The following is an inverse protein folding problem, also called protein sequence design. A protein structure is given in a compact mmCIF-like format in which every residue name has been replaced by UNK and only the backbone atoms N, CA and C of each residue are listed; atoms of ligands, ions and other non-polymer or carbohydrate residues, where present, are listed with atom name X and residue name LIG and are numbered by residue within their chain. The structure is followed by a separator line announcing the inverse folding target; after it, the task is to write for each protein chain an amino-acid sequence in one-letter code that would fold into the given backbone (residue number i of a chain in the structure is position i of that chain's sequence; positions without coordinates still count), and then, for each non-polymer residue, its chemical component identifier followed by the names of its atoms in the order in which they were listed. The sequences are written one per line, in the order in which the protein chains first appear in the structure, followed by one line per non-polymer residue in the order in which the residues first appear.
data_IF_481002263920
#
_entry.id   IF_481002263920
#
_cell.length_a   1.000
_cell.length_b   1.000
_cell.length_c   1.000
_cell.angle_alpha   90.00
_cell.angle_beta   90.00
_cell.angle_gamma   90.00
#
_symmetry.space_group_name_H-M   'P 1'
#
loop_
_entity.id
_entity.type
_entity.pdbx_description
1 polymer ?
#
# COMPACT_ATOMS: atom_id res chain seq x y z
N UNK A 1 10.94 -19.47 5.23
CA UNK A 1 9.64 -18.52 5.11
C UNK A 1 8.77 -18.99 3.54
N UNK A 2 7.57 -19.39 4.30
CA UNK A 2 6.53 -20.13 4.16
C UNK A 2 5.50 -19.40 3.33
N UNK A 3 5.33 -19.61 2.17
CA UNK A 3 3.94 -18.14 1.33
C UNK A 3 2.62 -19.82 1.93
N UNK A 4 1.88 -18.93 2.22
CA UNK A 4 0.57 -19.30 2.71
C UNK A 4 -0.97 -18.56 2.31
N UNK A 5 -1.11 -18.60 0.98
CA UNK A 5 -2.79 -18.31 0.38
C UNK A 5 -1.86 -16.80 0.14
N UNK A 6 -0.92 -16.95 -0.01
CA UNK A 6 -0.44 -14.92 -0.76
C UNK A 6 0.13 -14.78 0.42
N UNK A 7 0.13 -14.70 1.98
CA UNK A 7 0.45 -14.21 2.96
C UNK A 7 2.26 -14.96 3.16
N UNK A 8 2.52 -14.84 3.91
CA UNK A 8 4.14 -14.89 4.64
C UNK A 8 4.49 -15.25 5.96
N UNK A 9 4.19 -16.31 6.51
CA UNK A 9 4.29 -16.83 7.28
C UNK A 9 6.07 -17.49 7.79
N UNK A 10 6.18 -16.37 8.60
CA UNK A 10 8.01 -16.85 9.08
C UNK A 10 8.08 -17.48 10.37
N UNK A 11 9.30 -18.53 10.29
CA UNK A 11 9.06 -19.16 11.50
C UNK A 11 9.17 -18.77 12.85
N UNK A 12 10.12 -17.13 12.54
CA UNK A 12 10.43 -16.64 13.98
C UNK A 12 8.96 -15.77 14.77
N UNK A 13 7.87 -16.20 14.37
CA UNK A 13 6.56 -15.46 14.53
C UNK A 13 6.72 -13.78 13.97
N UNK A 14 7.84 -13.36 13.37
CA UNK A 14 7.88 -11.78 12.59
C UNK A 14 6.76 -11.61 11.55
N UNK A 15 6.24 -10.58 11.82
CA UNK A 15 5.33 -10.06 11.08
C UNK A 15 6.20 -9.22 9.52
N UNK A 16 7.26 -8.80 10.16
CA UNK A 16 7.87 -7.94 9.27
C UNK A 16 8.03 -8.56 8.21
N UNK A 17 8.42 -9.07 7.91
CA UNK A 17 8.32 -9.82 6.27
C UNK A 17 7.17 -9.75 5.16
N UNK A 18 5.96 -10.14 5.88
CA UNK A 18 4.99 -9.96 5.63
C UNK A 18 4.45 -8.82 5.40
N UNK A 19 4.62 -7.48 6.23
CA UNK A 19 4.61 -6.26 5.87
C UNK A 19 5.14 -5.67 4.95
N UNK A 20 6.01 -6.23 5.03
CA UNK A 20 7.25 -5.71 4.00
C UNK A 20 6.98 -5.93 2.10
N UNK A 21 6.58 -7.16 2.34
CA UNK A 21 6.11 -7.55 1.05
C UNK A 21 4.38 -7.10 0.71
N UNK A 22 3.81 -6.52 1.23
CA UNK A 22 2.30 -6.04 1.57
C UNK A 22 2.85 -4.44 0.73
N UNK A 23 3.79 -3.83 1.46
CA UNK A 23 4.24 -2.35 0.95
C UNK A 23 4.65 -2.57 -0.54
N UNK A 24 5.73 -3.41 -0.82
CA UNK A 24 5.81 -3.81 -2.30
C UNK A 24 5.09 -4.44 -2.84
N UNK A 25 3.94 -4.86 -2.91
CA UNK A 25 2.80 -4.82 -3.51
C UNK A 25 1.74 -3.89 -3.47
N UNK A 26 1.76 -3.45 -3.23
CA UNK A 26 1.02 -2.06 -2.50
C UNK A 26 1.65 -0.96 -3.69
N UNK A 27 3.12 -0.82 -3.31
CA UNK A 27 3.99 0.12 -3.88
C UNK A 27 3.84 -0.28 -5.37
N UNK A 28 3.65 -1.64 -5.97
CA UNK A 28 3.69 -2.07 -7.05
C UNK A 28 2.67 -1.87 -7.77
N UNK A 29 1.37 -1.49 -7.14
CA UNK A 29 -0.08 -1.39 -7.46
C UNK A 29 0.02 -0.09 -7.93
N UNK A 30 0.39 1.28 -7.10
CA UNK A 30 0.37 2.57 -7.13
C UNK A 30 1.09 2.96 -8.21
N UNK A 31 2.39 1.75 -8.97
CA UNK A 31 3.08 2.38 -9.71
C UNK A 31 2.43 2.04 -11.24
N UNK A 32 2.03 0.73 -11.23
CA UNK A 32 1.28 0.45 -12.80
C UNK A 32 0.33 1.64 -12.86
N UNK A 33 -0.70 2.07 -11.65
CA UNK A 33 -1.32 3.15 -12.07
C UNK A 33 -1.26 4.21 -12.52
N UNK A 34 -0.01 4.82 -11.67
CA UNK A 34 1.20 5.85 -12.10
C UNK A 34 1.39 5.65 -13.55
N UNK A 35 2.06 4.42 -14.05
CA UNK A 35 2.38 4.37 -15.49
C UNK A 35 1.45 4.81 -16.38
N UNK A 36 0.47 4.48 -16.10
CA UNK A 36 -0.88 4.60 -16.73
C UNK A 36 -2.08 5.91 -16.61
N UNK A 37 -0.63 6.96 -15.99
CA UNK A 37 -1.01 8.17 -16.23
C UNK A 37 -2.02 8.29 -15.17
N UNK A 38 -2.82 7.23 -14.61
CA UNK A 38 -3.98 7.84 -13.94
C UNK A 38 -3.86 9.08 -12.52
N UNK A 39 -2.72 9.28 -12.04
CA UNK A 39 -2.72 10.03 -11.06
C UNK A 39 -2.35 11.65 -11.70
N UNK A 40 -2.53 11.45 -13.17
CA UNK A 40 -1.45 12.95 -13.50
C UNK A 40 -2.63 13.31 -14.52
N UNK A 41 -3.74 12.10 -14.60
CA UNK A 41 -4.20 12.98 -15.45
C UNK A 41 -5.23 14.02 -15.20
N UNK A 42 -5.89 14.95 -15.86
CA UNK A 42 -6.51 15.93 -15.88
C UNK A 42 -7.95 15.64 -15.69
N UNK A 43 -8.29 14.95 -17.14
CA UNK A 43 -9.80 14.46 -17.25
C UNK A 43 -10.23 13.73 -15.97
N UNK A 44 -9.66 12.73 -14.86
CA UNK A 44 -9.61 12.09 -13.97
C UNK A 44 -9.95 12.87 -12.69
N UNK A 45 -11.26 12.93 -12.20
CA UNK A 45 -11.68 13.90 -11.37
C UNK A 45 -10.51 13.22 -9.69
N UNK A 46 -10.28 13.71 -8.92
CA UNK A 46 -9.85 13.53 -7.42
C UNK A 46 -10.58 12.51 -6.73
N UNK A 47 -12.25 12.81 -6.70
CA UNK A 47 -12.83 11.59 -6.22
C UNK A 47 -12.29 10.19 -7.14
N UNK A 48 -12.50 10.23 -7.95
CA UNK A 48 -12.07 8.85 -8.82
C UNK A 48 -10.74 8.33 -8.51
N UNK A 49 -9.40 9.34 -8.92
CA UNK A 49 -8.22 9.31 -8.03
C UNK A 49 -8.04 8.43 -6.38
N UNK A 50 -8.90 8.97 -5.69
CA UNK A 50 -9.28 8.47 -4.09
C UNK A 50 -9.54 7.32 -4.13
N UNK A 51 -10.57 7.10 -4.87
CA UNK A 51 -11.24 5.55 -5.34
C UNK A 51 -10.65 4.24 -5.47
N UNK A 52 -10.00 4.61 -6.63
CA UNK A 52 -9.01 3.63 -6.89
C UNK A 52 -7.93 3.42 -5.81
N UNK A 53 -7.29 4.43 -5.31
CA UNK A 53 -6.23 4.30 -4.11
C UNK A 53 -6.59 3.66 -3.50
N UNK A 54 -8.19 4.18 -2.97
CA UNK A 54 -8.57 2.74 -1.74
C UNK A 54 -8.82 1.76 -2.27
N UNK A 55 -9.40 1.25 -3.44
CA UNK A 55 -10.01 -0.27 -4.12
C UNK A 55 -8.76 -0.83 -4.22
N UNK A 56 -7.57 -0.64 -4.92
CA UNK A 56 -6.46 -0.97 -5.40
C UNK A 56 -5.06 -1.02 -4.63
N UNK A 57 -4.19 0.01 -4.04
CA UNK A 57 -4.07 0.31 -3.53
C UNK A 57 -3.65 0.02 -1.97
N UNK A 58 -4.89 0.48 -1.22
CA UNK A 58 -4.86 0.49 -0.02
C UNK A 58 -5.42 -1.36 0.35
N UNK A 59 -6.37 -1.84 -0.09
CA UNK A 59 -6.76 -3.02 0.18
C UNK A 59 -5.80 -4.02 0.10
N UNK A 60 -4.74 -3.79 -1.06
CA UNK A 60 -3.50 -4.63 -1.73
C UNK A 60 -2.58 -4.16 -0.08
N UNK A 61 -2.68 -3.50 0.47
CA UNK A 61 -1.32 -2.84 1.61
C UNK A 61 -2.23 -4.00 2.55
N UNK A 62 -3.23 -3.64 2.98
CA UNK A 62 -4.14 -4.11 4.05
C UNK A 62 -4.53 -5.53 3.97
N UNK A 63 -4.48 -6.18 3.06
CA UNK A 63 -4.93 -7.60 3.00
C UNK A 63 -3.49 -8.45 4.19
N UNK A 64 -5.00 -9.33 4.79
CA UNK A 64 -4.44 -9.93 6.02
C UNK A 64 -4.09 -9.32 6.83
N UNK A 65 -4.06 -8.06 7.78
CA UNK A 65 -3.68 -7.34 8.42
C UNK A 65 -4.68 -7.87 9.58
N UNK A 66 -5.94 -8.18 9.77
CA UNK A 66 -6.47 -8.79 10.82
C UNK A 66 -5.11 -9.95 11.18
N UNK A 67 -4.34 -10.77 10.36
CA UNK A 67 -3.62 -11.81 11.49
C UNK A 67 -2.61 -10.65 11.71
N UNK A 68 -1.77 -9.48 11.85
CA UNK A 68 -0.69 -9.00 11.92
C UNK A 68 -0.57 -8.93 13.59
N UNK A 69 0.54 -9.03 14.15
CA UNK A 69 0.93 -8.81 15.31
C UNK A 69 1.72 -7.59 15.45
N UNK A 70 0.96 -6.32 14.25
CA UNK A 70 1.68 -4.92 14.43
C UNK A 70 2.33 -3.93 15.87
N UNK A 71 3.82 -3.57 15.21
CA UNK A 71 4.27 -2.77 16.15
C UNK A 71 3.76 -1.24 15.86
N UNK A 72 4.38 -0.33 16.94
CA UNK A 72 4.46 1.05 16.39
C UNK A 72 4.82 1.33 15.28
N UNK A 73 6.24 1.05 15.43
CA UNK A 73 7.26 1.24 14.06
C UNK A 73 6.41 0.40 12.96
N UNK A 74 5.61 -0.46 12.39
CA UNK A 74 5.19 -0.98 11.41
C UNK A 74 4.01 0.31 11.13
N UNK A 75 2.93 0.24 12.17
CA UNK A 75 2.53 1.18 11.95
C UNK A 75 2.29 2.53 10.99
N UNK A 76 3.73 3.17 11.67
CA UNK A 76 4.33 4.49 11.35
C UNK A 76 5.23 4.23 9.67
N UNK A 77 5.46 2.51 9.19
CA UNK A 77 5.57 2.46 7.96
C UNK A 77 4.80 2.85 7.04
N UNK A 78 3.13 2.00 7.30
CA UNK A 78 2.20 2.22 6.91
C UNK A 78 1.56 3.38 6.55
N UNK A 79 1.50 4.35 7.44
CA UNK A 79 0.92 5.70 7.57
C UNK A 79 2.32 6.53 6.75
N UNK A 80 3.55 6.68 6.49
CA UNK A 80 4.63 6.90 5.88
C UNK A 80 4.07 5.92 4.59
N UNK A 81 3.63 5.48 4.21
CA UNK A 81 3.48 4.76 2.04
C UNK A 81 2.01 5.86 2.16
N UNK A 82 1.25 5.73 3.04
CA UNK A 82 -0.27 6.41 2.70
C UNK A 82 0.12 7.91 2.48
N UNK A 83 0.65 8.30 3.12
CA UNK A 83 1.02 9.65 3.03
C UNK A 83 1.56 9.77 1.67
N UNK A 84 2.42 9.70 1.74
CA UNK A 84 2.98 9.35 0.30
C UNK A 84 2.70 9.44 -1.33
N UNK A 85 1.31 8.72 -0.52
CA UNK A 85 0.63 7.80 -1.92
C UNK A 85 -0.25 9.71 -1.73
N UNK A 86 -1.22 9.41 -1.22
CA UNK A 86 -1.67 10.81 -0.78
C UNK A 86 -1.54 12.03 -1.47
N UNK A 87 -0.41 12.76 -0.92
CA UNK A 87 0.17 13.70 -1.12
C UNK A 87 0.73 13.80 -2.39
N UNK A 88 1.08 13.02 -3.19
CA UNK A 88 1.16 12.30 -4.85
C UNK A 88 0.01 12.90 -5.20
N UNK A 89 -0.95 12.09 -5.15
CA UNK A 89 -2.34 12.57 -5.85
C UNK A 89 -3.12 14.04 -5.50
N UNK A 90 -2.88 14.68 -4.64
CA UNK A 90 -3.09 15.95 -4.47
C UNK A 90 -2.20 16.42 -5.04
N UNK A 91 -1.32 16.23 -5.70
CA UNK A 91 -0.13 17.22 -5.82
C UNK A 91 0.45 18.32 -5.30
N UNK A 92 0.58 18.02 -3.65
CA UNK A 92 1.32 18.35 -2.67
C UNK A 92 2.55 17.83 -2.57
N UNK A 93 3.47 18.58 -2.99
CA UNK A 93 4.92 18.40 -2.61
C UNK A 93 6.08 19.43 -1.44
N UNK A 94 6.65 19.15 -1.02
CA UNK A 94 7.34 19.52 -0.42
C UNK A 94 8.06 20.73 -0.86
#
# INVERSE_FOLDING_TARGET
MFKYLGSICSADMSMQPEIASRLSRAGGAYHKLSRLKVWKDKNISLKIKVILYKVIVQSTLLYGCETWAVTNEDIRKLEVFQMRCLRRILGISL
#
